data_IF_348028026150
#
_entry.id   IF_348028026150
#
_cell.length_a   1.000
_cell.length_b   1.000
_cell.length_c   1.000
_cell.angle_alpha   90.00
_cell.angle_beta   90.00
_cell.angle_gamma   90.00
#
_symmetry.space_group_name_H-M   'P 1'
#
loop_
_entity.id
_entity.type
_entity.pdbx_description
1 polymer ?
#
# COMPACT_ATOMS: atom_id res chain seq x y z
N UNK A 1 7.06 -19.28 -43.84
CA UNK A 1 6.54 -19.11 -42.52
C UNK A 1 7.12 -19.79 -41.26
N UNK A 2 7.86 -19.37 -40.75
CA UNK A 2 8.32 -20.18 -39.23
C UNK A 2 9.25 -19.35 -38.66
N UNK A 3 9.39 -17.58 -38.40
CA UNK A 3 10.68 -17.38 -37.51
C UNK A 3 10.02 -16.20 -36.91
N UNK A 4 9.14 -16.56 -35.99
CA UNK A 4 8.73 -15.87 -34.22
C UNK A 4 8.81 -17.28 -33.11
N UNK A 5 9.45 -17.54 -32.82
CA UNK A 5 9.62 -18.72 -31.81
C UNK A 5 10.82 -18.75 -30.61
N UNK A 6 11.52 -17.69 -30.90
CA UNK A 6 13.16 -17.39 -30.13
C UNK A 6 13.11 -16.29 -29.47
N UNK A 7 11.99 -16.11 -28.67
CA UNK A 7 11.63 -15.05 -27.85
C UNK A 7 11.15 -15.20 -26.55
N UNK A 8 11.00 -16.57 -26.32
CA UNK A 8 9.88 -17.05 -24.85
C UNK A 8 11.25 -18.21 -23.92
N UNK A 9 12.66 -17.60 -23.94
CA UNK A 9 13.41 -18.76 -23.01
C UNK A 9 14.40 -17.80 -22.45
N UNK A 10 14.58 -16.56 -22.24
CA UNK A 10 14.98 -15.66 -21.65
C UNK A 10 14.91 -15.11 -20.17
N UNK A 11 13.55 -15.36 -19.70
CA UNK A 11 13.02 -15.11 -18.57
C UNK A 11 13.08 -16.30 -17.18
N UNK A 12 14.13 -17.62 -17.85
CA UNK A 12 14.80 -18.24 -16.72
C UNK A 12 15.77 -18.26 -15.99
N UNK A 13 16.54 -17.23 -15.69
CA UNK A 13 18.18 -16.63 -15.82
C UNK A 13 18.27 -15.87 -14.47
N UNK A 14 17.32 -15.76 -13.63
CA UNK A 14 17.70 -14.72 -12.33
C UNK A 14 17.02 -15.25 -11.42
N UNK A 15 17.33 -16.49 -11.05
CA UNK A 15 17.08 -16.71 -10.03
C UNK A 15 18.26 -17.53 -8.89
N UNK A 16 19.03 -16.95 -9.21
CA UNK A 16 20.09 -16.77 -7.55
C UNK A 16 21.03 -15.11 -8.05
N UNK A 17 19.98 -14.29 -6.81
CA UNK A 17 20.47 -13.03 -6.41
C UNK A 17 20.92 -13.56 -5.30
N UNK A 18 22.11 -13.31 -4.79
CA UNK A 18 22.82 -13.45 -3.09
C UNK A 18 21.63 -13.08 -2.17
N UNK A 19 21.12 -13.36 -1.00
CA UNK A 19 20.00 -12.74 -0.25
C UNK A 19 21.35 -11.41 0.31
N UNK A 20 21.11 -10.80 -0.51
CA UNK A 20 21.34 -9.13 -0.13
C UNK A 20 20.74 -9.29 1.89
N UNK A 21 21.54 -9.26 3.11
CA UNK A 21 20.56 -8.79 4.28
C UNK A 21 20.48 -7.81 3.78
N UNK A 22 19.47 -7.15 3.80
CA UNK A 22 18.34 -5.80 4.10
C UNK A 22 18.80 -5.32 5.16
N UNK A 23 19.11 -4.03 5.71
CA UNK A 23 19.14 -3.55 7.04
C UNK A 23 17.41 -3.69 7.32
N UNK A 24 17.04 -3.47 8.39
CA UNK A 24 16.12 -2.99 8.95
C UNK A 24 15.42 -1.93 8.32
N UNK A 25 16.44 -0.97 8.23
CA UNK A 25 16.08 0.01 7.79
C UNK A 25 15.67 0.11 6.69
N UNK A 26 16.16 -0.54 5.23
CA UNK A 26 15.82 -0.78 4.14
C UNK A 26 14.37 -1.76 4.02
N UNK A 27 14.38 -2.31 4.57
CA UNK A 27 13.00 -3.27 4.91
C UNK A 27 11.92 -2.23 5.42
N UNK A 28 12.03 -1.68 5.95
CA UNK A 28 10.93 -0.61 6.52
C UNK A 28 10.95 0.70 5.13
N UNK A 29 11.92 1.40 4.55
CA UNK A 29 11.88 2.00 3.58
C UNK A 29 10.85 1.46 2.17
N UNK A 30 11.20 -0.31 2.35
CA UNK A 30 10.42 -0.67 1.33
C UNK A 30 8.83 -0.59 1.63
N UNK A 31 8.82 -1.16 3.19
CA UNK A 31 7.45 -1.08 3.70
C UNK A 31 6.36 0.09 3.40
N UNK A 32 6.87 1.27 3.76
CA UNK A 32 6.79 2.91 3.25
C UNK A 32 6.13 2.85 1.89
N UNK A 33 7.21 2.62 1.22
CA UNK A 33 7.06 2.67 -0.36
C UNK A 33 5.61 1.43 -0.90
N UNK A 34 5.77 0.25 0.28
CA UNK A 34 4.55 -0.42 -0.01
C UNK A 34 2.93 -0.09 0.49
N UNK A 35 2.79 0.94 1.22
CA UNK A 35 1.92 1.80 1.67
C UNK A 35 1.59 2.66 0.71
N UNK A 36 2.18 3.72 -0.01
CA UNK A 36 2.10 4.38 -1.49
C UNK A 36 1.60 3.11 -2.28
N UNK A 37 1.91 2.66 -2.69
CA UNK A 37 1.10 1.80 -3.96
C UNK A 37 -0.36 1.27 -3.08
N UNK A 38 -0.12 0.93 -1.91
CA UNK A 38 -1.59 0.84 -1.37
C UNK A 38 -2.34 1.73 -1.65
N UNK A 39 -2.07 2.61 -0.98
CA UNK A 39 -3.14 4.43 -1.19
C UNK A 39 -3.39 4.30 -2.59
N UNK A 40 -2.27 4.23 -3.82
CA UNK A 40 -3.19 4.46 -5.21
C UNK A 40 -3.91 3.25 -5.52
N UNK A 41 -3.87 2.27 -5.11
CA UNK A 41 -4.51 1.43 -5.44
C UNK A 41 -5.76 1.52 -4.73
N UNK A 42 -5.87 1.86 -4.00
CA UNK A 42 -7.19 2.32 -2.87
C UNK A 42 -8.12 3.25 -3.45
N UNK A 43 -7.23 4.25 -4.44
CA UNK A 43 -8.26 5.06 -5.14
C UNK A 43 -8.73 4.61 -5.95
N UNK A 44 -8.26 3.55 -6.77
CA UNK A 44 -8.23 3.08 -8.16
C UNK A 44 -9.39 2.13 -7.96
N UNK A 45 -9.18 1.25 -6.68
CA UNK A 45 -10.34 1.13 -5.74
C UNK A 45 -11.94 1.61 -5.82
N UNK A 46 -11.55 2.64 -5.02
CA UNK A 46 -12.86 3.57 -4.99
C UNK A 46 -13.50 4.26 -6.43
N UNK A 47 -12.53 4.57 -7.76
CA UNK A 47 -13.24 4.57 -8.38
C UNK A 47 -14.17 3.63 -9.13
N UNK A 48 -13.77 2.41 -9.37
CA UNK A 48 -14.35 1.60 -9.86
C UNK A 48 -15.43 0.95 -8.74
N UNK A 49 -15.74 1.11 -7.56
CA UNK A 49 -16.76 1.34 -6.74
C UNK A 49 -18.03 2.20 -7.42
N UNK A 50 -17.14 3.44 -7.14
CA UNK A 50 -18.73 4.80 -7.99
C UNK A 50 -18.85 4.06 -9.34
N UNK A 51 -18.30 3.35 -10.15
CA UNK A 51 -18.89 2.66 -11.52
C UNK A 51 -20.26 2.06 -10.87
N UNK A 52 -20.35 1.27 -10.03
CA UNK A 52 -21.30 0.29 -9.46
C UNK A 52 -22.64 1.02 -9.84
N UNK A 53 -23.44 0.08 -10.62
CA UNK A 53 -25.07 0.59 -10.81
C UNK A 53 -25.83 0.33 -9.46
N UNK A 54 -25.74 -1.01 -9.23
CA UNK A 54 -26.18 -1.14 -7.54
C UNK A 54 -25.66 -0.49 -6.77
N UNK A 55 -26.78 -0.39 -5.73
CA UNK A 55 -25.66 0.54 -4.08
C UNK A 55 -25.97 -0.98 -3.31
N UNK A 56 -24.72 -1.30 -2.86
CA UNK A 56 -24.61 -2.03 -1.88
C UNK A 56 -24.74 -1.75 -0.13
N UNK A 57 -25.47 -2.92 0.36
CA UNK A 57 -26.08 -2.18 1.94
C UNK A 57 -24.73 -1.67 2.79
N UNK A 58 -23.42 -2.62 2.44
CA UNK A 58 -22.54 -2.15 2.94
C UNK A 58 -20.80 -1.45 1.81
N UNK A 59 -20.56 -0.53 2.38
CA UNK A 59 -19.33 0.21 1.47
C UNK A 59 -18.29 0.65 2.32
N UNK A 60 -17.39 0.14 1.65
CA UNK A 60 -15.67 0.60 2.19
C UNK A 60 -15.63 1.58 2.52
N UNK A 61 -15.34 2.53 3.38
CA UNK A 61 -15.01 3.55 3.81
C UNK A 61 -13.62 4.13 3.65
N UNK A 62 -12.99 4.39 2.21
CA UNK A 62 -11.54 4.40 1.54
C UNK A 62 -11.24 6.00 2.38
N UNK A 63 -11.97 6.62 2.96
CA UNK A 63 -11.64 7.80 3.75
C UNK A 63 -10.88 7.23 4.68
N UNK A 64 -11.25 6.54 5.60
CA UNK A 64 -10.95 5.81 6.61
C UNK A 64 -9.79 4.95 6.60
N UNK A 65 -9.78 4.39 5.70
CA UNK A 65 -8.60 3.40 5.59
C UNK A 65 -7.19 4.32 5.22
N UNK A 66 -7.58 5.08 4.50
CA UNK A 66 -6.43 6.37 3.85
C UNK A 66 -6.01 7.17 4.81
N UNK A 67 -6.31 7.66 5.93
CA UNK A 67 -6.31 7.93 7.05
C UNK A 67 -5.16 7.12 7.66
N UNK A 68 -6.04 6.23 8.59
CA UNK A 68 -5.04 4.89 8.94
C UNK A 68 -3.56 4.65 8.05
N UNK A 69 -3.99 4.45 7.08
CA UNK A 69 -2.70 4.15 6.58
C UNK A 69 -1.36 5.29 6.15
N UNK A 70 -1.92 6.30 6.32
CA UNK A 70 -0.96 7.58 6.78
C UNK A 70 -0.80 7.72 8.53
N UNK A 71 -1.41 7.54 9.34
CA UNK A 71 -0.81 7.24 10.43
C UNK A 71 0.78 6.44 10.52
N UNK A 72 -0.08 5.11 10.06
CA UNK A 72 1.22 3.82 9.88
C UNK A 72 2.78 4.26 9.01
N UNK A 73 2.47 5.41 7.81
CA UNK A 73 3.22 5.96 7.66
C UNK A 73 4.17 6.64 7.94
N UNK A 74 3.49 7.74 8.61
CA UNK A 74 4.23 8.97 9.68
C UNK A 74 4.77 8.10 10.70
N UNK A 75 4.49 6.86 11.40
CA UNK A 75 4.86 6.13 12.25
C UNK A 75 6.38 5.57 11.98
N UNK A 76 6.20 4.95 10.95
CA UNK A 76 7.40 4.39 10.68
C UNK A 76 8.63 5.37 9.76
N UNK A 77 8.06 6.46 9.19
CA UNK A 77 9.25 7.75 9.22
C UNK A 77 9.72 8.51 10.43
N UNK A 78 8.83 8.09 10.99
CA UNK A 78 9.40 8.72 12.79
C UNK A 78 10.31 8.13 13.27
N UNK A 79 10.38 6.37 12.81
CA UNK A 79 10.95 5.39 13.62
C UNK A 79 12.46 5.33 12.66
N UNK A 80 12.37 5.82 11.35
CA UNK A 80 13.38 5.91 10.56
C UNK A 80 14.49 7.00 10.28
N UNK A 81 13.63 8.24 10.74
CA UNK A 81 14.06 9.12 10.90
C UNK A 81 13.69 10.30 12.28
N UNK A 82 14.05 10.31 13.29
CA UNK A 82 13.26 10.24 14.31
C UNK A 82 14.02 12.21 14.87
N UNK A 83 12.94 12.53 14.63
CA UNK A 83 12.85 13.97 15.27
C UNK A 83 13.21 14.64 17.23
N UNK A 84 14.07 15.21 16.91
CA UNK A 84 14.37 15.50 18.39
C UNK A 84 13.69 16.90 19.01
N UNK A 85 11.79 16.44 18.43
CA UNK A 85 10.94 17.18 18.97
C UNK A 85 10.26 16.12 19.36
N UNK A 86 9.38 16.78 20.91
CA UNK A 86 8.87 15.75 21.72
C UNK A 86 7.79 15.16 20.64
N UNK A 87 7.40 13.90 21.11
CA UNK A 87 6.81 12.47 20.53
C UNK A 87 5.28 13.82 20.33
N UNK A 88 4.73 13.38 18.98
CA UNK A 88 3.26 13.97 18.56
C UNK A 88 2.37 12.90 19.10
N UNK A 89 1.49 13.59 19.86
CA UNK A 89 0.08 12.76 20.33
C UNK A 89 -0.04 11.00 19.31
N UNK A 90 -0.14 10.38 19.72
CA UNK A 90 -0.51 8.70 18.85
C UNK A 90 -2.30 9.47 18.70
N UNK A 91 -2.34 9.60 17.28
CA UNK A 91 -3.15 9.40 16.40
C UNK A 91 -4.27 7.98 16.43
N UNK A 92 -5.32 7.82 17.16
CA UNK A 92 -5.80 6.50 16.88
C UNK A 92 -6.24 5.71 15.84
N UNK A 93 -6.17 4.73 15.91
CA UNK A 93 -6.52 3.80 14.40
C UNK A 93 -8.01 3.77 14.87
N UNK A 94 -9.38 3.89 13.72
CA UNK A 94 -10.59 3.60 14.09
C UNK A 94 -10.84 2.05 13.71
N UNK A 95 -9.58 1.44 12.81
CA UNK A 95 -9.72 0.21 12.18
C UNK A 95 -11.13 -0.15 11.34
N UNK A 96 -12.36 0.93 11.50
CA UNK A 96 -13.64 0.63 11.38
C UNK A 96 -13.66 0.67 9.76
N UNK A 97 -13.62 -0.06 8.95
CA UNK A 97 -13.82 0.56 7.38
C UNK A 97 -15.24 0.24 6.63
N UNK A 98 -15.91 -0.29 7.44
CA UNK A 98 -17.53 -0.40 6.58
C UNK A 98 -18.23 0.55 7.04
N UNK A 99 -19.22 0.83 6.00
CA UNK A 99 -20.50 1.55 6.28
C UNK A 99 -21.69 1.41 5.72
N UNK A 100 -22.84 1.79 6.37
CA UNK A 100 -24.23 1.31 6.01
C UNK A 100 -24.63 2.29 5.64
N UNK A 101 -24.62 3.96 5.50
CA UNK A 101 -25.73 4.55 5.29
C UNK A 101 -24.26 5.86 3.86
N UNK A 102 -24.57 5.40 3.03
CA UNK A 102 -23.64 5.98 1.62
C UNK A 102 -24.07 7.74 1.90
N UNK A 103 -22.89 8.50 2.22
CA UNK A 103 -23.63 10.04 2.33
C UNK A 103 -23.73 10.76 0.80
#
# INVERSE_FOLDING_TARGET
MRIVQMRTWCLLGILITPLAYSSESDELALAIKQLDYLDARLASAEIEALKREQPTRFYLDYQQIKQDIEVIRQGLKHYLYPSRAQPSALTPFSAQYQRENYP
#
